data_IF_761681911384
#
_entry.id   IF_761681911384
#
_cell.length_a   1.000
_cell.length_b   1.000
_cell.length_c   1.000
_cell.angle_alpha   90.00
_cell.angle_beta   90.00
_cell.angle_gamma   90.00
#
_symmetry.space_group_name_H-M   'P 1'
#
loop_
_entity.id
_entity.type
_entity.pdbx_description
1 polymer ?
#
# COMPACT_ATOMS: atom_id res chain seq x y z
N UNK A 1 -13.62 -8.03 10.58
CA UNK A 1 -13.46 -8.54 9.30
C UNK A 1 -12.31 -8.41 8.71
N UNK A 2 -11.45 -9.53 8.94
CA UNK A 2 -9.97 -9.13 8.51
C UNK A 2 -9.91 -8.51 6.70
N UNK A 3 -9.54 -7.26 6.13
CA UNK A 3 -9.33 -7.54 4.85
C UNK A 3 -8.00 -7.66 4.85
N UNK A 4 -7.87 -7.95 3.16
CA UNK A 4 -6.70 -7.54 2.57
C UNK A 4 -6.38 -6.37 1.26
N UNK A 5 -5.58 -5.78 1.80
CA UNK A 5 -5.61 -4.32 0.56
C UNK A 5 -4.34 -4.43 -0.33
N UNK A 6 -4.61 -4.53 -1.89
CA UNK A 6 -3.97 -4.26 -2.53
C UNK A 6 -3.61 -2.43 -3.25
N UNK A 7 -2.55 -2.17 -2.96
CA UNK A 7 -2.64 -1.05 -3.91
C UNK A 7 -1.03 -0.76 -4.61
N UNK A 8 -1.45 -0.54 -5.90
CA UNK A 8 -0.89 -1.25 -7.52
C UNK A 8 -0.89 -0.19 -8.04
N UNK A 9 0.70 0.19 -8.15
CA UNK A 9 1.05 1.09 -9.29
C UNK A 9 2.45 0.91 -10.47
N UNK A 10 3.03 1.58 -11.10
CA UNK A 10 3.78 1.52 -11.55
C UNK A 10 4.68 2.46 -12.12
N UNK A 11 6.36 2.47 -11.15
CA UNK A 11 6.94 3.98 -10.91
C UNK A 11 7.37 4.24 -12.21
N UNK A 12 7.60 5.72 -12.38
CA UNK A 12 8.21 6.06 -13.51
C UNK A 12 9.91 5.64 -13.59
N UNK A 13 10.14 5.85 -14.78
CA UNK A 13 11.93 4.89 -14.73
C UNK A 13 13.24 6.06 -13.34
N UNK A 14 14.04 5.32 -13.06
CA UNK A 14 14.96 5.30 -11.63
C UNK A 14 14.54 5.91 -10.89
N UNK A 15 13.00 5.82 -9.93
CA UNK A 15 12.62 6.30 -8.94
C UNK A 15 12.18 4.57 -7.83
N UNK A 16 12.68 3.47 -8.66
CA UNK A 16 12.65 2.17 -7.52
C UNK A 16 13.26 2.45 -6.08
N UNK A 17 14.71 2.57 -6.63
CA UNK A 17 15.27 2.92 -5.02
C UNK A 17 14.71 4.03 -4.29
N UNK A 18 14.87 5.07 -4.73
CA UNK A 18 14.16 6.19 -3.87
C UNK A 18 12.76 6.04 -3.28
N UNK A 19 11.60 4.99 -3.83
CA UNK A 19 10.39 4.77 -3.62
C UNK A 19 10.37 3.80 -2.49
N UNK A 20 11.74 2.65 -2.82
CA UNK A 20 11.70 1.71 -1.86
C UNK A 20 12.30 2.04 -0.57
N UNK A 21 13.39 3.22 -0.34
CA UNK A 21 13.67 3.93 0.87
C UNK A 21 12.02 5.02 1.58
N UNK A 22 11.31 5.37 1.12
CA UNK A 22 10.34 6.19 1.21
C UNK A 22 9.37 5.34 2.00
N UNK A 23 9.26 4.15 1.13
CA UNK A 23 8.22 3.00 1.42
C UNK A 23 9.31 2.51 3.21
N UNK A 24 9.82 2.39 3.10
CA UNK A 24 10.59 2.06 4.61
C UNK A 24 9.98 2.76 6.25
N UNK A 25 10.43 4.15 5.50
CA UNK A 25 9.66 5.31 6.55
C UNK A 25 8.11 5.21 6.72
N UNK A 26 7.89 5.27 5.35
CA UNK A 26 6.41 5.49 5.67
C UNK A 26 5.54 4.27 6.08
N UNK A 27 5.56 2.69 6.13
CA UNK A 27 6.00 1.73 6.73
C UNK A 27 5.75 1.81 8.42
N UNK A 28 6.34 2.48 8.87
CA UNK A 28 7.29 3.11 10.57
C UNK A 28 5.53 3.44 10.98
N UNK A 29 4.95 4.37 10.21
CA UNK A 29 4.01 4.96 10.91
C UNK A 29 2.77 4.81 10.67
N UNK A 30 2.83 3.43 9.21
CA UNK A 30 1.71 2.53 8.70
C UNK A 30 1.32 1.96 10.10
N UNK A 31 2.49 1.04 10.39
CA UNK A 31 2.33 -0.24 11.70
C UNK A 31 1.96 0.45 12.88
N UNK A 32 1.63 1.95 12.71
CA UNK A 32 1.14 2.27 14.74
C UNK A 32 -0.50 2.47 14.39
N UNK A 33 -1.36 2.51 13.28
CA UNK A 33 -2.31 2.75 13.37
C UNK A 33 -3.51 1.59 14.32
N UNK A 34 -3.94 1.64 14.19
CA UNK A 34 -5.51 0.95 14.88
C UNK A 34 -5.95 -0.03 13.99
N UNK A 35 -6.00 -1.37 13.76
CA UNK A 35 -6.39 -2.36 13.59
C UNK A 35 -5.80 -2.46 12.29
N UNK A 36 -3.91 -2.09 12.20
CA UNK A 36 -2.99 -2.64 10.99
C UNK A 36 -2.51 -4.28 11.63
N UNK A 37 -2.51 -5.12 10.83
CA UNK A 37 -2.11 -6.01 10.84
C UNK A 37 -0.42 -6.54 9.82
N UNK A 38 -0.66 -6.36 8.56
CA UNK A 38 0.36 -6.47 8.19
C UNK A 38 0.68 -5.33 7.09
N UNK A 39 2.00 -5.45 6.30
CA UNK A 39 2.06 -4.44 5.03
C UNK A 39 3.44 -4.79 4.11
N UNK A 40 3.77 -4.71 3.37
CA UNK A 40 5.08 -5.97 2.45
C UNK A 40 5.00 -4.34 0.80
N UNK A 41 6.20 -4.40 0.49
CA UNK A 41 5.86 -3.86 -0.43
C UNK A 41 6.89 -4.67 -1.50
N UNK A 42 6.22 -5.29 -2.38
CA UNK A 42 6.07 -6.22 -4.06
C UNK A 42 6.75 -5.55 -4.91
N UNK A 43 7.33 -5.98 -5.95
CA UNK A 43 8.23 -5.50 -7.05
C UNK A 43 7.83 -6.55 -7.71
N UNK A 44 7.13 -6.38 -9.08
CA UNK A 44 6.98 -7.29 -10.12
C UNK A 44 8.08 -8.39 -10.57
N UNK A 45 8.50 -9.26 -10.47
CA UNK A 45 10.39 -9.63 -11.18
C UNK A 45 9.99 -9.71 -12.34
N UNK A 46 9.09 -9.89 -13.39
CA UNK A 46 9.26 -8.91 -14.81
C UNK A 46 8.85 -8.01 -15.18
N UNK A 47 9.07 -6.64 -14.53
CA UNK A 47 8.79 -5.63 -14.71
C UNK A 47 9.13 -5.09 -13.28
N UNK A 48 10.11 -4.29 -13.05
CA UNK A 48 10.77 -3.38 -11.92
C UNK A 48 10.36 -2.55 -11.39
N UNK A 49 9.71 -1.86 -12.55
CA UNK A 49 8.58 -0.55 -11.98
C UNK A 49 7.40 -0.85 -11.29
N UNK A 50 6.70 -2.05 -11.69
CA UNK A 50 5.09 -2.52 -11.27
C UNK A 50 5.70 -2.66 -9.92
N UNK A 51 4.78 -2.42 -8.99
CA UNK A 51 4.66 -3.14 -7.38
C UNK A 51 3.20 -2.70 -6.86
N UNK A 52 3.21 -3.78 -6.27
CA UNK A 52 1.82 -3.89 -5.37
C UNK A 52 2.15 -4.03 -3.89
N UNK A 53 1.71 -2.97 -3.06
CA UNK A 53 1.66 -2.60 -1.43
C UNK A 53 0.48 -3.73 -1.34
N UNK A 54 0.96 -4.98 -0.24
CA UNK A 54 0.14 -6.14 -0.04
C UNK A 54 0.00 -5.73 1.50
N UNK A 55 -1.26 -5.43 2.08
CA UNK A 55 -1.72 -5.15 4.20
C UNK A 55 -2.91 -6.11 4.28
N UNK A 56 -2.74 -6.27 5.31
CA UNK A 56 -4.08 -7.33 6.32
C UNK A 56 -4.40 -5.71 6.91
N UNK A 57 -5.28 -5.96 6.83
CA UNK A 57 -6.03 -4.96 8.56
C UNK A 57 -7.36 -5.57 8.63
N UNK A 58 -7.47 -5.04 10.01
CA UNK A 58 -8.70 -5.94 10.91
C UNK A 58 -10.61 -5.56 10.29
N UNK A 59 -10.52 -4.25 9.60
CA UNK A 59 -11.62 -4.15 8.86
C UNK A 59 -11.28 -3.10 7.70
N UNK A 60 -12.46 -3.04 6.96
CA UNK A 60 -12.51 -2.12 5.47
C UNK A 60 -11.98 -0.84 6.32
N UNK A 61 -13.15 -0.34 7.69
CA UNK A 61 -13.41 0.68 8.34
C UNK A 61 -11.86 1.66 8.58
N UNK A 62 -11.21 0.49 9.00
CA UNK A 62 -9.69 0.60 9.66
C UNK A 62 -9.08 1.48 8.86
N UNK A 63 -9.06 0.37 7.55
CA UNK A 63 -7.74 1.05 6.67
C UNK A 63 -8.33 2.07 6.07
N UNK A 64 -9.76 2.58 5.55
CA UNK A 64 -10.02 3.69 5.01
C UNK A 64 -9.27 4.94 5.97
N UNK A 65 -9.51 5.11 7.34
CA UNK A 65 -9.08 5.79 8.47
C UNK A 65 -7.86 6.18 7.83
N UNK A 66 -6.65 5.43 7.79
CA UNK A 66 -5.64 5.41 7.70
C UNK A 66 -5.67 5.63 6.24
N UNK A 67 -5.82 5.38 5.13
CA UNK A 67 -6.00 5.79 3.38
C UNK A 67 -6.27 7.53 3.77
N UNK A 68 -7.16 7.62 4.65
CA UNK A 68 -8.01 9.00 4.84
C UNK A 68 -6.64 9.88 5.18
N UNK A 69 -6.11 9.56 6.06
CA UNK A 69 -5.12 10.02 6.60
C UNK A 69 -3.65 10.19 5.88
N UNK A 70 -3.41 9.33 4.77
CA UNK A 70 -2.28 9.38 3.62
C UNK A 70 -2.31 10.42 2.88
N UNK A 71 -3.76 10.81 2.46
CA UNK A 71 -4.38 11.32 2.01
C UNK A 71 -4.42 13.00 2.09
N UNK A 72 -4.29 13.60 3.72
CA UNK A 72 -4.27 14.71 3.92
C UNK A 72 -3.26 14.96 4.32
N UNK A 73 -2.17 14.20 4.43
CA UNK A 73 -0.63 14.10 5.52
C UNK A 73 0.70 14.53 3.64
N UNK A 74 -0.02 14.11 2.48
CA UNK A 74 0.62 14.13 1.27
C UNK A 74 1.30 13.21 1.10
N UNK A 75 1.29 11.88 1.95
CA UNK A 75 2.01 10.89 1.20
C UNK A 75 1.26 10.35 0.33
N UNK A 76 0.39 10.51 -0.28
CA UNK A 76 -0.57 9.86 -1.14
C UNK A 76 -0.13 10.42 -2.42
N UNK A 77 -0.55 11.50 -2.25
CA UNK A 77 0.68 12.47 -3.52
C UNK A 77 1.50 12.41 -4.30
N UNK A 78 2.42 11.99 -3.09
CA UNK A 78 4.36 11.76 -3.59
C UNK A 78 4.02 10.49 -3.88
N UNK A 79 3.38 9.47 -3.48
CA UNK A 79 3.45 8.37 -4.62
C UNK A 79 2.85 8.43 -5.89
N UNK A 80 2.01 8.89 -5.88
CA UNK A 80 1.12 9.12 -7.22
C UNK A 80 2.25 9.83 -8.02
N UNK A 81 3.23 11.09 -7.38
CA UNK A 81 3.90 12.20 -8.34
C UNK A 81 4.58 11.04 -9.07
N UNK A 82 5.41 9.85 -8.64
CA UNK A 82 6.81 9.01 -9.09
C UNK A 82 6.03 7.60 -9.71
N UNK A 83 4.85 8.15 -10.21
CA UNK A 83 4.04 6.55 -10.88
C UNK A 83 3.77 7.33 -12.20
N UNK A 84 3.77 6.25 -13.12
CA UNK A 84 3.01 7.00 -14.93
C UNK A 84 1.46 7.05 -14.73
N UNK A 85 0.71 7.04 -14.22
CA UNK A 85 -0.52 6.05 -14.08
C UNK A 85 -0.71 6.40 -12.38
N UNK A 86 -2.39 7.01 -12.17
CA UNK A 86 -2.66 7.10 -10.79
C UNK A 86 -2.77 5.40 -10.03
N UNK A 87 -2.37 5.29 -9.04
CA UNK A 87 -2.15 3.88 -8.45
C UNK A 87 -3.30 3.63 -8.03
N UNK A 88 -4.18 2.10 -7.81
CA UNK A 88 -5.55 1.49 -7.61
C UNK A 88 -5.28 0.79 -6.65
N UNK A 89 -6.49 1.04 -6.00
CA UNK A 89 -6.19 0.54 -4.03
C UNK A 89 -7.56 0.23 -4.16
N UNK A 90 -7.38 -1.16 -3.90
CA UNK A 90 -8.51 -2.40 -3.68
C UNK A 90 -8.75 -3.20 -2.54
N UNK A 91 -9.76 -3.46 -1.86
CA UNK A 91 -10.14 -3.86 -0.61
C UNK A 91 -10.82 -5.01 -1.05
N UNK A 92 -10.44 -6.63 -0.33
CA UNK A 92 -10.82 -7.61 -0.35
C UNK A 92 -11.52 -8.18 0.91
N UNK A 93 -12.22 -8.83 1.04
CA UNK A 93 -12.51 -9.81 2.01
C UNK A 93 -12.21 -10.68 1.99
N UNK A 94 -11.55 -11.78 3.13
CA UNK A 94 -10.74 -12.74 3.43
C UNK A 94 -11.84 -13.77 3.54
N UNK A 95 -11.91 -14.89 2.99
CA UNK A 95 -12.88 -15.84 3.22
C UNK A 95 -11.88 -17.02 3.69
N UNK A 96 -12.49 -17.31 4.66
CA UNK A 96 -11.72 -18.60 5.04
C UNK A 96 -11.99 -19.97 4.52
N UNK A 97 -10.79 -20.72 4.16
CA UNK A 97 -11.45 -21.83 3.44
C UNK A 97 -10.31 -23.21 3.74
N UNK A 98 -10.52 -22.90 5.04
CA UNK A 98 -9.21 -23.81 6.22
C UNK A 98 -9.74 -24.85 6.75
N UNK A 99 -11.32 -25.66 6.22
CA UNK A 99 -11.83 -26.85 6.57
C UNK A 99 -11.55 -27.72 6.14
#
# INVERSE_FOLDING_TARGET
MTVSVLVEGTLKDGERESFTESSKENFKVTRTFAGFQTIHLTYNVENLNNWVITELWDSKEDYEKYLQFRQEDGTFDEVVSVCVDLPSVRIFDIVDTSS
#
